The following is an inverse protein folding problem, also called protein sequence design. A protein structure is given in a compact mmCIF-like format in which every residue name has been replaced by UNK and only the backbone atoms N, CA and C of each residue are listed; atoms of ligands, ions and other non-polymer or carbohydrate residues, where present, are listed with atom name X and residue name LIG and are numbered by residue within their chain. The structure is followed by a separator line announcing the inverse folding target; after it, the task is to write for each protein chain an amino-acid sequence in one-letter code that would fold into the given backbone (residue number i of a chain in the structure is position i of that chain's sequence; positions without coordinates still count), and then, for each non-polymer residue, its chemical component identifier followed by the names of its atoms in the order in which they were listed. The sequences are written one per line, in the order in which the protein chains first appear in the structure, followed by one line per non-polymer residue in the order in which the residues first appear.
data_IF_601006464904
#
_entry.id   IF_601006464904
#
_cell.length_a   1.000
_cell.length_b   1.000
_cell.length_c   1.000
_cell.angle_alpha   90.00
_cell.angle_beta   90.00
_cell.angle_gamma   90.00
#
_symmetry.space_group_name_H-M   'P 1'
#
loop_
_entity.id
_entity.type
_entity.pdbx_description
1 polymer ?
#
# COMPACT_ATOMS: atom_id res chain seq x y z
N UNK A 1 3.21 10.42 -16.90
CA UNK A 1 2.76 9.21 -17.05
C UNK A 1 1.24 9.47 -16.61
N UNK A 2 0.03 8.70 -17.37
CA UNK A 2 -1.61 8.78 -17.25
C UNK A 2 -1.91 7.51 -17.09
N UNK A 3 -2.75 7.37 -15.83
CA UNK A 3 -3.33 6.14 -15.18
C UNK A 3 -4.85 6.13 -15.63
N UNK A 4 -5.70 5.05 -16.04
CA UNK A 4 -6.98 5.00 -16.32
C UNK A 4 -7.65 5.10 -14.74
N UNK A 5 -8.65 5.50 -14.76
CA UNK A 5 -8.95 5.50 -13.42
C UNK A 5 -10.57 5.86 -13.89
N UNK A 6 -11.79 4.75 -13.07
CA UNK A 6 -13.00 4.17 -12.66
C UNK A 6 -13.17 4.76 -11.00
N UNK A 7 -13.99 5.83 -11.06
CA UNK A 7 -14.37 6.27 -9.45
C UNK A 7 -15.70 6.07 -9.29
N UNK A 8 -15.98 4.86 -8.81
CA UNK A 8 -17.24 4.56 -7.70
C UNK A 8 -17.86 4.93 -6.68
N UNK A 9 -16.85 5.60 -6.08
CA UNK A 9 -16.74 6.30 -5.04
C UNK A 9 -17.78 8.12 -4.53
N UNK A 10 -18.03 8.48 -3.95
CA UNK A 10 -18.50 9.54 -3.43
C UNK A 10 -17.80 10.47 -3.66
N UNK A 11 -16.46 10.40 -3.27
CA UNK A 11 -15.32 11.15 -3.01
C UNK A 11 -14.44 11.42 -4.33
N UNK A 12 -13.53 12.79 -4.35
CA UNK A 12 -12.42 13.27 -4.94
C UNK A 12 -11.69 12.20 -5.34
N UNK A 13 -10.82 11.98 -6.66
CA UNK A 13 -10.31 11.19 -7.36
C UNK A 13 -9.36 11.76 -6.21
N UNK A 14 -7.91 10.81 -6.17
CA UNK A 14 -6.66 11.11 -5.28
C UNK A 14 -5.91 12.12 -5.94
N UNK A 15 -5.27 12.74 -4.84
CA UNK A 15 -4.21 13.39 -5.67
C UNK A 15 -3.01 13.67 -4.91
N UNK A 16 -2.13 14.21 -5.75
CA UNK A 16 -0.68 14.69 -5.12
C UNK A 16 -0.79 15.93 -4.07
N UNK A 17 -0.93 15.65 -3.10
CA UNK A 17 -1.07 16.71 -1.51
C UNK A 17 0.52 18.10 -1.74
N UNK A 18 1.19 17.83 -2.43
CA UNK A 18 2.06 18.68 -2.61
C UNK A 18 2.98 18.68 -3.77
N UNK A 19 3.76 19.07 -4.50
CA UNK A 19 4.06 18.98 -5.69
C UNK A 19 5.22 17.88 -5.61
N UNK A 20 6.18 17.53 -4.51
CA UNK A 20 6.96 16.90 -4.28
C UNK A 20 6.75 15.71 -3.94
N UNK A 21 5.10 15.20 -3.36
CA UNK A 21 4.55 14.26 -2.77
C UNK A 21 4.88 12.96 -3.49
N UNK A 22 5.26 11.95 -3.27
CA UNK A 22 5.59 10.32 -3.83
C UNK A 22 4.02 9.98 -3.93
N UNK A 23 3.70 9.94 -2.74
CA UNK A 23 1.88 9.47 -3.01
C UNK A 23 0.65 9.93 -2.98
N UNK A 24 -0.32 9.33 -3.52
CA UNK A 24 -1.90 9.91 -2.95
C UNK A 24 -2.55 9.58 -2.03
N UNK A 25 -2.99 10.21 -1.23
CA UNK A 25 -4.31 9.48 -0.43
C UNK A 25 -5.23 8.93 -0.59
N UNK A 26 -5.43 7.94 -0.18
CA UNK A 26 -6.51 6.97 -0.67
C UNK A 26 -7.47 7.13 0.77
N UNK A 27 -8.85 7.22 0.42
CA UNK A 27 -9.71 7.54 1.07
C UNK A 27 -10.94 6.21 1.18
N UNK A 28 -11.19 6.24 2.72
CA UNK A 28 -12.12 4.90 2.45
C UNK A 28 -13.64 5.23 2.31
N UNK A 29 -14.62 4.52 1.44
CA UNK A 29 -15.31 4.58 0.57
C UNK A 29 -16.98 4.04 1.40
N UNK A 30 -17.09 4.00 2.66
CA UNK A 30 -17.91 2.85 3.49
C UNK A 30 -19.42 3.78 3.50
N UNK A 31 -20.26 3.01 3.87
CA UNK A 31 -21.72 3.55 3.71
C UNK A 31 -21.95 3.79 5.57
N UNK A 32 -21.05 2.75 6.67
CA UNK A 32 -21.46 3.11 7.83
C UNK A 32 -20.13 2.67 8.23
N UNK A 33 -19.10 3.49 9.54
CA UNK A 33 -18.02 3.40 10.30
C UNK A 33 -18.06 2.11 10.54
N UNK A 34 -16.31 1.87 10.82
CA UNK A 34 -15.80 0.36 10.83
C UNK A 34 -14.96 0.59 11.79
N UNK A 35 -15.32 -0.12 12.95
CA UNK A 35 -14.50 -0.26 14.38
C UNK A 35 -13.66 -1.16 14.23
N UNK A 36 -12.47 -1.10 14.53
CA UNK A 36 -11.16 -1.55 14.25
C UNK A 36 -10.52 -1.96 16.17
N UNK A 37 -10.79 -3.30 16.47
CA UNK A 37 -10.36 -3.51 17.98
C UNK A 37 -9.08 -3.75 18.12
N UNK A 38 -8.46 -3.63 18.55
CA UNK A 38 -7.24 -4.46 19.04
C UNK A 38 -6.57 -5.75 18.21
N UNK A 39 -5.68 -5.52 17.40
CA UNK A 39 -5.51 -6.62 16.40
C UNK A 39 -6.88 -7.34 15.51
N UNK A 40 -7.72 -6.19 14.84
CA UNK A 40 -8.55 -6.74 14.27
C UNK A 40 -8.26 -5.92 13.28
N UNK A 41 -8.60 -6.74 11.65
CA UNK A 41 -8.33 -6.36 10.52
C UNK A 41 -9.49 -6.40 9.50
N UNK A 42 -9.50 -5.20 9.17
CA UNK A 42 -10.75 -5.18 8.11
C UNK A 42 -10.21 -4.87 6.61
N UNK A 43 -10.66 -4.98 5.29
CA UNK A 43 -10.50 -4.77 4.37
C UNK A 43 -11.67 -3.57 4.03
N UNK A 44 -10.69 -2.01 3.89
CA UNK A 44 -11.65 -0.94 3.43
C UNK A 44 -11.87 -0.59 2.18
N UNK A 45 -13.02 -0.65 1.52
CA UNK A 45 -13.24 -0.80 -0.06
C UNK A 45 -12.49 1.00 -0.24
N UNK A 46 -12.66 1.58 -1.07
CA UNK A 46 -12.05 3.12 -1.60
C UNK A 46 -13.08 3.13 -3.13
N UNK A 47 -13.55 2.67 -3.82
CA UNK A 47 -14.14 2.87 -5.09
C UNK A 47 -13.71 3.43 -6.08
N UNK A 48 -12.32 3.00 -6.07
CA UNK A 48 -11.62 2.94 -6.66
C UNK A 48 -11.06 1.82 -7.94
N UNK A 49 -10.96 2.01 -8.99
CA UNK A 49 -11.00 1.22 -9.80
C UNK A 49 -9.48 1.79 -11.26
N UNK A 50 -8.58 1.00 -11.13
CA UNK A 50 -7.45 1.64 -11.65
C UNK A 50 -7.10 1.02 -13.31
N UNK A 51 -6.48 0.99 -14.14
CA UNK A 51 -5.79 0.61 -14.64
C UNK A 51 -4.55 0.97 -15.62
N UNK A 52 -2.88 0.05 -14.93
CA UNK A 52 -1.41 0.90 -14.84
C UNK A 52 -1.28 0.01 -16.36
N UNK A 53 -0.45 0.98 -16.95
CA UNK A 53 0.65 0.53 -17.92
C UNK A 53 1.43 -0.98 -17.30
N UNK A 54 1.49 -1.77 -18.83
CA UNK A 54 2.53 -2.73 -18.23
C UNK A 54 3.85 -2.66 -17.90
N UNK A 55 4.49 -2.84 -16.55
CA UNK A 55 6.02 -2.51 -16.04
C UNK A 55 5.45 -1.63 -15.03
N UNK A 56 4.47 -1.54 -14.35
CA UNK A 56 4.20 -0.29 -13.56
C UNK A 56 3.31 -1.10 -12.35
N UNK A 57 3.49 -1.04 -10.95
CA UNK A 57 2.59 -1.65 -10.06
C UNK A 57 1.93 -0.13 -9.11
N UNK A 58 0.55 0.06 -8.47
CA UNK A 58 0.23 0.96 -7.72
C UNK A 58 0.75 0.16 -6.10
N UNK A 59 0.99 0.63 -5.28
CA UNK A 59 2.16 0.24 -4.14
C UNK A 59 0.88 0.97 -3.15
N UNK A 60 0.12 0.22 -2.16
CA UNK A 60 -0.45 0.71 -0.81
C UNK A 60 0.06 0.57 -0.10
N UNK A 61 0.55 1.62 0.79
CA UNK A 61 1.22 2.33 1.76
C UNK A 61 0.33 2.79 3.07
N UNK A 62 0.97 2.33 4.41
CA UNK A 62 0.35 3.20 5.45
C UNK A 62 0.70 4.31 5.82
N UNK A 63 -0.36 5.37 6.18
CA UNK A 63 0.20 6.91 6.59
C UNK A 63 0.90 6.99 7.89
N UNK A 64 1.91 7.73 7.84
CA UNK A 64 3.09 7.55 9.05
C UNK A 64 1.95 8.31 10.07
N UNK A 65 1.23 9.33 9.96
CA UNK A 65 0.75 10.04 11.10
C UNK A 65 -0.33 8.54 11.63
N UNK A 66 -0.98 7.80 11.01
CA UNK A 66 -2.01 6.58 11.30
C UNK A 66 -1.01 5.52 11.90
N UNK A 67 0.40 5.46 11.79
CA UNK A 67 0.82 4.39 11.96
C UNK A 67 1.43 4.92 13.49
N UNK A 68 2.11 6.17 13.26
CA UNK A 68 2.37 6.43 14.91
C UNK A 68 1.26 6.76 16.07
N UNK A 69 0.46 7.62 15.74
CA UNK A 69 -0.50 8.10 16.75
C UNK A 69 -1.80 7.30 17.03
N UNK A 70 -1.54 6.23 15.82
CA UNK A 70 -3.13 5.24 16.38
C UNK A 70 -2.66 3.96 15.91
N UNK A 71 -1.83 3.18 15.96
CA UNK A 71 -1.09 1.95 15.98
C UNK A 71 -1.59 1.72 14.57
N UNK A 72 -2.12 2.28 13.37
CA UNK A 72 -3.20 1.67 12.67
C UNK A 72 -1.87 1.58 11.23
N UNK A 73 -1.57 0.16 10.84
CA UNK A 73 -1.33 0.55 9.34
C UNK A 73 -1.76 -0.49 8.38
N UNK A 74 -1.15 -0.77 6.92
CA UNK A 74 -1.76 -1.55 6.32
C UNK A 74 -1.46 -2.94 6.38
N UNK A 75 -1.70 -3.90 6.47
CA UNK A 75 -1.31 -5.14 7.21
C UNK A 75 -0.44 -5.85 6.01
N UNK A 76 -0.64 -6.13 4.76
CA UNK A 76 0.19 -6.46 3.31
C UNK A 76 1.21 -5.19 3.08
N UNK A 77 1.27 -4.06 3.69
CA UNK A 77 2.23 -3.18 3.37
C UNK A 77 3.90 -3.19 2.49
N UNK A 78 4.31 -3.16 1.52
CA UNK A 78 3.50 -2.27 0.35
C UNK A 78 2.56 -3.48 0.22
N UNK A 79 1.03 -2.76 -0.23
CA UNK A 79 -0.04 -3.70 -0.85
C UNK A 79 0.04 -3.52 -2.15
N UNK A 80 0.58 -4.50 -3.08
CA UNK A 80 0.62 -4.86 -4.60
C UNK A 80 -0.91 -4.36 -5.19
N UNK A 81 -0.80 -3.49 -6.36
CA UNK A 81 -1.65 -3.67 -6.69
C UNK A 81 -1.44 -3.79 -8.82
N UNK A 82 -1.74 -4.86 -9.26
CA UNK A 82 -1.20 -5.35 -10.03
C UNK A 82 -1.74 -4.52 -11.60
N UNK A 83 -1.23 -4.30 -13.12
CA UNK A 83 -1.33 -3.45 -13.76
C UNK A 83 -2.59 -4.16 -14.65
N UNK A 84 -2.68 -5.18 -14.60
CA UNK A 84 -3.86 -6.25 -15.36
C UNK A 84 -5.29 -6.04 -13.84
N UNK A 85 -5.32 -5.65 -12.66
CA UNK A 85 -5.99 -5.90 -12.01
C UNK A 85 -7.19 -4.52 -12.13
N UNK A 86 -8.47 -4.73 -12.19
CA UNK A 86 -9.74 -3.88 -12.61
C UNK A 86 -10.58 -4.37 -11.15
N UNK A 87 -10.64 -4.86 -10.00
CA UNK A 87 -10.99 -4.98 -9.22
C UNK A 87 -10.84 -3.90 -8.34
N UNK A 88 -11.95 -3.59 -7.05
CA UNK A 88 -11.73 -2.34 -6.03
C UNK A 88 -10.14 -1.90 -5.32
N UNK A 89 -9.30 -0.69 -5.47
CA UNK A 89 -8.27 -0.87 -4.81
C UNK A 89 -8.37 -0.72 -3.06
N UNK A 90 -8.66 -1.62 -2.61
CA UNK A 90 -8.70 -2.26 -1.27
C UNK A 90 -7.51 -2.01 -0.21
N UNK A 91 -8.08 -1.48 1.17
CA UNK A 91 -6.98 -1.37 1.76
C UNK A 91 -6.75 -1.82 2.69
N UNK A 92 -6.48 -2.72 3.04
CA UNK A 92 -6.39 -3.84 4.39
C UNK A 92 -5.33 -3.58 5.60
N UNK A 93 -6.04 -2.62 6.19
CA UNK A 93 -6.14 -2.12 7.47
C UNK A 93 -6.26 -2.97 8.54
N UNK A 94 -5.10 -3.34 9.57
CA UNK A 94 -4.84 -3.64 10.73
C UNK A 94 -4.63 -2.80 11.95
N UNK A 95 -5.29 -3.07 12.72
CA UNK A 95 -4.85 -1.81 14.10
C UNK A 95 -4.36 -3.06 15.19
N UNK A 96 -2.86 -2.34 15.18
CA UNK A 96 -2.05 -3.15 16.13
C UNK A 96 -2.01 -1.82 17.47
N UNK A 97 -2.42 -1.41 18.07
CA UNK A 97 -2.85 -0.24 19.22
C UNK A 97 -3.84 -1.30 20.30
N UNK A 98 -3.57 -0.65 21.19
CA UNK A 98 -4.53 -0.86 22.25
C UNK A 98 -5.84 -0.37 22.56
N UNK A 99 -6.07 0.55 22.18
CA UNK A 99 -7.01 1.20 21.89
C UNK A 99 -8.10 1.11 20.79
N UNK A 100 -9.41 0.77 20.23
CA UNK A 100 -10.42 0.53 19.62
C UNK A 100 -9.92 2.07 18.37
N UNK A 101 -9.64 1.79 17.16
CA UNK A 101 -10.30 3.06 15.62
C UNK A 101 -11.06 2.94 15.27
N UNK A 102 -11.81 3.68 14.90
CA UNK A 102 -13.02 4.19 14.04
C UNK A 102 -12.66 4.54 12.82
N UNK A 103 -12.81 3.88 11.79
CA UNK A 103 -12.49 4.78 10.37
C UNK A 103 -13.75 5.12 10.23
N UNK A 104 -14.10 6.51 9.54
CA UNK A 104 -15.17 7.25 9.17
C UNK A 104 -15.32 6.99 7.68
N UNK A 105 -16.46 7.13 6.68
CA UNK A 105 -16.15 7.54 5.51
C UNK A 105 -15.65 8.80 5.05
N UNK A 106 -14.86 9.24 3.98
CA UNK A 106 -14.11 9.86 3.36
C UNK A 106 -12.49 9.91 4.17
N UNK A 107 -12.49 9.22 5.16
CA UNK A 107 -11.43 9.26 6.44
C UNK A 107 -10.09 8.78 5.17
N UNK A 108 -8.74 9.56 5.08
CA UNK A 108 -7.53 8.89 4.16
C UNK A 108 -7.10 8.20 5.70
N UNK A 109 -6.91 6.83 4.60
CA UNK A 109 -6.68 5.58 5.60
C UNK A 109 -5.29 5.05 4.44
N UNK A 110 -4.72 5.36 3.93
CA UNK A 110 -3.35 4.94 3.29
C UNK A 110 -3.19 5.68 2.02
N UNK A 111 -2.36 5.95 1.49
CA UNK A 111 -1.66 6.37 0.34
C UNK A 111 -0.94 5.53 -0.75
N UNK A 112 -1.36 5.87 -1.78
CA UNK A 112 -0.70 4.90 -2.98
C UNK A 112 0.33 5.79 -3.91
N UNK A 113 1.45 4.76 -4.08
CA UNK A 113 2.88 5.13 -4.65
C UNK A 113 3.10 4.11 -6.06
N UNK A 114 2.80 4.97 -7.44
CA UNK A 114 3.22 4.34 -8.37
C UNK A 114 4.57 4.04 -8.44
N UNK A 115 4.99 2.72 -8.86
CA UNK A 115 6.39 2.44 -8.99
C UNK A 115 6.62 1.35 -10.27
N UNK A 116 7.84 1.50 -10.67
CA UNK A 116 8.17 1.04 -11.82
C UNK A 116 9.06 -0.88 -11.43
N UNK A 117 8.36 -1.64 -11.75
CA UNK A 117 8.61 -3.13 -11.77
C UNK A 117 9.32 -3.86 -12.99
N UNK A 118 10.13 -4.71 -13.06
CA UNK A 118 10.91 -5.55 -13.83
C UNK A 118 9.92 -6.73 -13.79
N UNK A 119 9.63 -7.71 -15.02
CA UNK A 119 8.87 -9.12 -15.17
C UNK A 119 11.02 -10.28 -15.74
N UNK A 120 11.20 -10.43 -14.11
CA UNK A 120 12.35 -11.34 -14.40
C UNK A 120 12.30 -12.72 -14.90
N UNK A 121 13.15 -13.40 -15.46
CA UNK A 121 13.32 -14.88 -16.20
C UNK A 121 14.41 -15.06 -15.32
N UNK A 122 13.98 -16.52 -14.62
CA UNK A 122 14.57 -17.07 -13.63
C UNK A 122 15.36 -17.95 -14.61
N UNK A 123 17.23 -17.93 -14.31
CA UNK A 123 17.75 -18.79 -15.31
C UNK A 123 18.52 -20.16 -14.36
N UNK A 124 18.16 -20.92 -14.23
CA UNK A 124 18.59 -21.94 -12.90
C UNK A 124 20.40 -22.43 -13.73
N UNK A 125 20.94 -22.15 -12.52
CA UNK A 125 22.39 -22.37 -12.69
C UNK A 125 22.82 -23.24 -11.16
N UNK A 126 24.02 -24.27 -11.39
CA UNK A 126 24.61 -24.87 -10.29
C UNK A 126 25.29 -24.26 -9.48
N UNK A 127 26.12 -22.78 -9.54
CA UNK A 127 26.72 -21.96 -8.97
C UNK A 127 26.20 -20.62 -9.09
N UNK A 128 26.01 -19.79 -8.36
CA UNK A 128 26.63 -17.71 -8.21
C UNK A 128 27.42 -17.65 -8.60
N UNK A 129 28.10 -16.52 -9.08
CA UNK A 129 29.18 -15.60 -9.11
C UNK A 129 29.86 -15.38 -7.48
N UNK A 130 30.58 -15.33 -6.88
CA UNK A 130 31.38 -14.29 -5.67
C UNK A 130 31.36 -13.04 -5.84
N UNK A 131 30.15 -12.49 -4.71
CA UNK A 131 30.67 -10.82 -4.52
C UNK A 131 30.83 -10.51 -3.30
N UNK A 132 31.39 -9.34 -2.78
CA UNK A 132 32.00 -8.51 -1.55
C UNK A 132 31.29 -9.03 -0.04
N UNK A 133 29.93 -8.86 -0.57
CA UNK A 133 28.19 -9.45 0.23
C UNK A 133 28.47 -10.92 0.99
N UNK A 134 28.59 -11.64 -0.21
CA UNK A 134 28.00 -13.33 -0.52
C UNK A 134 27.12 -13.89 0.28
N UNK A 135 27.14 -14.42 0.81
CA UNK A 135 26.19 -15.18 1.98
C UNK A 135 25.71 -14.12 3.15
N UNK A 136 26.53 -12.93 3.43
CA UNK A 136 26.10 -11.94 4.71
C UNK A 136 25.15 -11.59 4.63
N UNK A 137 23.81 -11.69 5.51
CA UNK A 137 22.48 -10.83 5.64
C UNK A 137 22.20 -10.96 7.22
N UNK A 138 20.48 -10.20 6.83
CA UNK A 138 20.58 -10.18 8.69
C UNK A 138 21.20 -9.18 9.86
N UNK A 139 21.67 -7.80 9.31
CA UNK A 139 22.47 -7.34 10.40
C UNK A 139 24.64 -7.54 9.75
N UNK A 140 24.64 -8.32 9.03
CA UNK A 140 26.09 -8.98 8.48
C UNK A 140 27.18 -7.73 8.82
N UNK A 141 26.43 -6.35 8.44
CA UNK A 141 27.26 -5.26 8.89
C UNK A 141 27.37 -4.52 9.90
N UNK A 142 26.62 -4.75 10.61
CA UNK A 142 25.81 -4.22 12.35
C UNK A 142 26.57 -4.46 13.24
N UNK A 143 27.86 -3.64 13.97
CA UNK A 143 28.63 -3.58 15.30
C UNK A 143 27.43 -2.90 15.87
N UNK A 144 27.11 -3.24 17.40
CA UNK A 144 26.28 -3.09 18.16
C UNK A 144 26.62 -1.46 17.91
#
# INVERSE_FOLDING_TARGET
MKIKIVNKSHHPLPAYATELSAGMDLRANIDEPIVLKPMERRLVPTGLHIALPVGYEAQVRPRSGLALKKGITVLNAPGTVDADYRGDVGVILINLSDEPFTVEDGERIAQMVIARHEHAEFIPVDVLDETERGEGGYGHTGVK
#
